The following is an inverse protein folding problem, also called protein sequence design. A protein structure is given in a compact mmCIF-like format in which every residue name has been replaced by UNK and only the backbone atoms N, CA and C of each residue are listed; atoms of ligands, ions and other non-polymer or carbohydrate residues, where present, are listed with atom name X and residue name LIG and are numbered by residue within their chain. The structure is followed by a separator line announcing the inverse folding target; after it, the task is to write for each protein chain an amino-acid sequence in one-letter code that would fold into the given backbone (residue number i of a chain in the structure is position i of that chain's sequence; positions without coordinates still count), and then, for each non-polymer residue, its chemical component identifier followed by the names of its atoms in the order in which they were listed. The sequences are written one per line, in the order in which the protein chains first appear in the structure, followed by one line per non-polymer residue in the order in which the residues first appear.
data_IF_109804981464
#
_entry.id   IF_109804981464
#
_cell.length_a   1.000
_cell.length_b   1.000
_cell.length_c   1.000
_cell.angle_alpha   90.00
_cell.angle_beta   90.00
_cell.angle_gamma   90.00
#
_symmetry.space_group_name_H-M   'P 1'
#
loop_
_entity.id
_entity.type
_entity.pdbx_description
1 polymer ?
#
# COMPACT_ATOMS: atom_id res chain seq x y z
N UNK A 1 -8.57 14.47 -7.84
CA UNK A 1 -7.25 13.61 -8.42
C UNK A 1 -6.97 13.03 -6.65
N UNK A 2 -6.80 13.39 -5.85
CA UNK A 2 -6.85 12.90 -4.63
C UNK A 2 -8.24 11.96 -3.91
N UNK A 3 -9.20 11.98 -4.94
CA UNK A 3 -10.48 11.29 -4.30
C UNK A 3 -10.07 10.17 -4.96
N UNK A 4 -9.60 10.11 -6.59
CA UNK A 4 -9.77 9.05 -7.18
C UNK A 4 -7.93 7.82 -6.18
N UNK A 5 -7.78 8.57 -6.02
CA UNK A 5 -5.97 8.16 -4.99
C UNK A 5 -6.78 7.23 -4.09
N UNK A 6 -7.89 8.25 -3.41
CA UNK A 6 -8.25 7.36 -2.40
C UNK A 6 -9.07 6.22 -2.62
N UNK A 7 -10.12 6.37 -3.94
CA UNK A 7 -10.64 5.30 -3.97
C UNK A 7 -9.44 3.58 -4.81
N UNK A 8 -8.34 4.23 -5.50
CA UNK A 8 -7.20 3.23 -5.40
C UNK A 8 -6.57 2.43 -4.44
N UNK A 9 -6.17 3.30 -3.43
CA UNK A 9 -5.58 2.57 -2.26
C UNK A 9 -6.95 2.06 -1.45
N UNK A 10 -7.80 2.22 -1.49
CA UNK A 10 -9.01 1.75 -0.53
C UNK A 10 -9.68 0.10 -1.22
N UNK A 11 -9.02 0.04 -2.56
CA UNK A 11 -9.32 -1.06 -3.19
C UNK A 11 -7.97 -2.26 -2.91
N UNK A 12 -6.65 -1.06 -2.95
CA UNK A 12 -5.33 -2.48 -2.42
C UNK A 12 -5.63 -2.57 -0.91
N UNK A 13 -6.02 -1.57 -0.25
CA UNK A 13 -6.17 -2.19 0.79
C UNK A 13 -6.88 -3.24 1.47
N UNK A 14 -7.90 -3.30 0.60
CA UNK A 14 -8.85 -4.73 0.87
C UNK A 14 -8.18 -5.91 0.21
N UNK A 15 -7.02 -5.75 -0.65
CA UNK A 15 -6.02 -6.76 -1.43
C UNK A 15 -5.32 -7.06 -0.28
N UNK A 16 -4.39 -5.73 0.48
CA UNK A 16 -3.56 -6.11 1.67
C UNK A 16 -4.31 -7.10 2.84
N UNK A 17 -5.40 -6.59 3.45
CA UNK A 17 -6.71 -7.17 4.24
C UNK A 17 -6.56 -9.21 3.63
N UNK A 18 -7.14 -9.47 2.47
CA UNK A 18 -7.45 -10.44 2.22
C UNK A 18 -6.04 -11.08 2.19
N UNK A 19 -4.62 -10.32 1.62
CA UNK A 19 -3.76 -11.19 1.86
C UNK A 19 -3.09 -11.47 3.17
N UNK A 20 -3.09 -10.48 4.05
CA UNK A 20 -2.86 -10.68 5.70
C UNK A 20 -3.48 -11.71 5.87
N UNK A 21 -4.94 -11.97 5.96
CA UNK A 21 -5.88 -12.96 6.02
C UNK A 21 -4.88 -14.32 5.94
N UNK A 22 -4.73 -14.19 4.60
CA UNK A 22 -4.67 -15.30 3.91
C UNK A 22 -3.17 -15.94 4.93
N UNK A 23 -2.27 -14.81 4.80
CA UNK A 23 -1.24 -15.30 5.45
C UNK A 23 -1.45 -15.49 7.16
N UNK A 24 -2.00 -14.86 7.93
CA UNK A 24 -2.52 -15.47 8.81
C UNK A 24 -3.49 -16.28 10.06
N UNK A 25 -3.96 -16.51 8.85
CA UNK A 25 -5.19 -17.66 9.00
C UNK A 25 -5.12 -18.93 8.70
N UNK A 26 -4.53 -18.75 7.51
CA UNK A 26 -4.22 -20.11 6.43
C UNK A 26 -2.63 -20.34 6.44
N UNK A 27 -1.90 -19.59 6.83
CA UNK A 27 -0.51 -19.88 7.28
C UNK A 27 0.82 -20.27 6.04
N UNK A 28 0.02 -20.11 5.00
CA UNK A 28 0.55 -19.78 3.85
C UNK A 28 0.55 -18.45 2.73
N UNK A 29 1.83 -18.45 1.91
CA UNK A 29 1.54 -17.09 1.22
C UNK A 29 0.68 -16.52 0.48
N UNK A 30 0.16 -15.53 0.04
CA UNK A 30 -0.90 -15.29 -1.03
C UNK A 30 -0.65 -15.66 -2.13
N UNK A 31 -1.73 -15.54 -2.84
CA UNK A 31 -1.46 -15.99 -4.43
C UNK A 31 -0.67 -14.69 -5.03
N UNK A 32 0.30 -15.03 -6.43
CA UNK A 32 0.95 -13.51 -6.92
C UNK A 32 0.08 -12.79 -7.59
N UNK A 33 -1.13 -13.22 -8.43
CA UNK A 33 -2.04 -12.63 -8.82
C UNK A 33 -2.43 -11.36 -7.66
N UNK A 34 -3.12 -11.68 -6.89
CA UNK A 34 -3.16 -10.95 -5.70
C UNK A 34 -2.33 -10.04 -5.23
N UNK A 35 -1.25 -10.15 -4.75
CA UNK A 35 0.21 -9.13 -4.57
C UNK A 35 0.25 -8.27 -5.64
N UNK A 36 0.27 -8.57 -6.94
CA UNK A 36 0.81 -7.72 -8.16
C UNK A 36 -0.69 -6.93 -8.19
N UNK A 37 -1.71 -7.62 -7.93
CA UNK A 37 -2.73 -6.39 -7.98
C UNK A 37 -2.99 -5.37 -7.19
N UNK A 38 -2.20 -5.58 -5.94
CA UNK A 38 -2.75 -4.64 -4.87
C UNK A 38 -1.41 -3.81 -5.10
N UNK A 39 -0.20 -4.17 -5.71
CA UNK A 39 1.04 -3.20 -5.95
C UNK A 39 0.46 -2.65 -7.38
N UNK A 40 -0.42 -2.73 -8.36
CA UNK A 40 -0.22 -2.35 -9.04
C UNK A 40 -1.61 -0.89 -8.89
N UNK A 41 -2.72 -1.17 -8.20
CA UNK A 41 -3.43 -0.98 -7.13
C UNK A 41 -2.76 0.62 -6.32
N UNK A 42 -2.17 0.23 -5.66
CA UNK A 42 -1.70 0.70 -4.55
C UNK A 42 -0.45 2.04 -5.39
N UNK A 43 -0.02 1.34 -6.26
CA UNK A 43 0.81 2.29 -7.23
C UNK A 43 0.47 2.88 -8.17
N UNK A 44 -0.72 2.55 -8.97
CA UNK A 44 -1.63 3.73 -9.42
C UNK A 44 -1.83 5.16 -9.04
N UNK A 45 -2.37 4.93 -7.55
CA UNK A 45 -3.38 5.21 -6.42
C UNK A 45 -1.59 6.20 -6.11
N UNK A 46 -0.37 6.03 -5.95
CA UNK A 46 1.00 6.49 -5.44
C UNK A 46 1.19 7.56 -6.53
N UNK A 47 0.89 7.19 -8.05
CA UNK A 47 1.01 8.05 -9.25
C UNK A 47 0.46 9.38 -9.09
N UNK A 48 -0.75 9.27 -9.27
CA UNK A 48 -1.96 10.30 -8.95
C UNK A 48 -1.72 11.13 -8.20
N UNK A 49 -1.74 10.57 -6.54
CA UNK A 49 -1.63 10.96 -5.34
C UNK A 49 0.11 12.29 -5.47
N UNK A 50 1.24 12.00 -6.02
CA UNK A 50 2.28 12.50 -6.08
C UNK A 50 2.06 13.35 -7.26
N UNK A 51 1.45 13.03 -8.43
CA UNK A 51 0.90 14.24 -9.53
C UNK A 51 -0.04 15.15 -8.83
N UNK A 52 -0.84 15.44 -7.65
CA UNK A 52 -1.32 16.03 -7.19
C UNK A 52 -0.63 17.14 -6.16
N UNK A 53 0.32 16.29 -5.55
CA UNK A 53 1.12 17.37 -4.08
C UNK A 53 2.53 18.17 -4.93
N UNK A 54 2.69 17.22 -6.30
CA UNK A 54 4.00 18.00 -6.86
C UNK A 54 3.29 18.66 -7.40
N UNK A 55 2.53 18.96 -8.62
CA UNK A 55 1.99 19.79 -9.61
C UNK A 55 1.14 20.65 -9.63
N UNK A 56 -0.14 20.06 -8.79
CA UNK A 56 -1.64 20.57 -8.55
C UNK A 56 -1.77 21.63 -7.17
N UNK A 57 -0.94 21.39 -6.60
CA UNK A 57 -0.45 22.27 -5.30
C UNK A 57 -1.42 21.77 -3.78
N UNK A 58 -1.53 20.61 -3.86
CA UNK A 58 -2.26 19.74 -2.76
C UNK A 58 -2.01 20.30 -1.71
N UNK A 59 -2.54 20.02 -0.30
CA UNK A 59 -1.69 20.51 1.06
C UNK A 59 -0.99 19.71 1.53
N UNK A 60 -0.25 20.00 2.28
CA UNK A 60 1.17 19.38 2.50
C UNK A 60 0.85 17.98 3.57
N UNK A 61 -0.89 17.55 4.40
CA UNK A 61 -0.46 16.59 4.34
C UNK A 61 -0.61 15.31 3.54
N UNK A 62 -1.30 15.73 2.16
CA UNK A 62 -0.84 14.98 0.89
C UNK A 62 0.42 14.14 0.63
N UNK A 63 1.20 15.14 0.56
CA UNK A 63 2.79 14.74 0.26
C UNK A 63 3.39 13.68 0.93
N UNK A 64 3.24 14.43 2.63
CA UNK A 64 3.35 13.49 3.71
C UNK A 64 2.99 11.99 3.62
N UNK A 65 1.32 11.95 3.12
CA UNK A 65 1.30 10.76 3.11
C UNK A 65 1.67 9.90 1.75
N UNK A 66 2.26 10.66 0.79
CA UNK A 66 2.93 9.54 -0.56
C UNK A 66 3.80 9.72 0.10
N UNK A 67 4.80 10.37 1.10
CA UNK A 67 5.93 9.76 1.27
C UNK A 67 5.93 8.61 2.38
N UNK A 68 5.01 8.51 3.20
CA UNK A 68 4.35 6.96 3.96
C UNK A 68 4.26 6.06 3.17
N UNK A 69 3.59 6.07 1.62
CA UNK A 69 3.07 5.49 0.78
C UNK A 69 4.25 5.15 -0.01
N UNK A 70 5.65 5.88 -0.42
CA UNK A 70 6.47 5.04 -0.56
C UNK A 70 7.23 4.56 0.23
N UNK A 71 7.21 4.86 1.48
CA UNK A 71 8.04 4.06 2.17
C UNK A 71 7.35 2.58 2.70
N UNK A 72 6.14 2.57 2.47
CA UNK A 72 5.15 1.28 2.77
C UNK A 72 5.63 0.17 1.29
N UNK A 73 5.68 1.08 0.15
CA UNK A 73 6.02 0.76 -0.93
C UNK A 73 6.98 -0.37 -1.07
N UNK A 74 8.16 0.61 -0.89
CA UNK A 74 9.47 -0.11 -0.64
C UNK A 74 9.31 -1.52 0.16
N UNK A 75 9.12 -1.34 1.54
CA UNK A 75 8.77 -2.43 2.05
C UNK A 75 7.98 -3.35 1.36
N UNK A 76 6.69 -3.38 0.65
CA UNK A 76 6.00 -4.16 0.05
C UNK A 76 6.73 -5.00 -1.13
N UNK A 77 7.54 -3.93 -2.02
CA UNK A 77 8.65 -4.36 -3.12
C UNK A 77 9.40 -5.70 -2.27
N UNK A 78 10.23 -5.09 -1.20
CA UNK A 78 11.18 -5.78 -0.45
C UNK A 78 10.22 -7.48 0.36
N UNK A 79 9.06 -7.25 0.40
CA UNK A 79 8.63 -8.43 0.78
C UNK A 79 8.05 -9.41 -0.38
N UNK A 80 8.24 -8.82 -1.55
CA UNK A 80 7.78 -9.93 -2.70
C UNK A 80 8.77 -10.55 -3.10
N UNK A 81 10.17 -9.48 -3.20
CA UNK A 81 11.26 -9.82 -3.98
C UNK A 81 12.10 -11.08 -2.77
N UNK A 82 12.15 -10.72 -1.81
CA UNK A 82 12.92 -11.48 -0.41
C UNK A 82 12.17 -12.96 -0.15
N UNK A 83 10.62 -12.93 -0.12
CA UNK A 83 10.20 -14.25 0.46
C UNK A 83 9.55 -14.28 -0.44
N UNK A 84 8.57 -13.72 -1.11
CA UNK A 84 7.13 -14.43 -2.40
C UNK A 84 7.71 -14.62 -3.42
N UNK A 85 9.17 -14.23 -4.00
CA UNK A 85 9.48 -14.98 -5.17
C UNK A 85 10.42 -16.12 -4.28
N UNK A 86 10.57 -15.92 -3.42
CA UNK A 86 11.91 -17.07 -2.99
C UNK A 86 11.18 -18.22 -2.27
N UNK A 87 9.68 -18.22 -2.87
CA UNK A 87 8.66 -19.50 -2.19
C UNK A 87 9.05 -19.62 -0.28
N UNK A 88 9.30 -18.66 0.42
CA UNK A 88 9.95 -18.66 1.32
C UNK A 88 8.66 -17.66 2.66
N UNK A 89 7.99 -18.24 4.08
CA UNK A 89 6.82 -17.94 4.31
C UNK A 89 7.14 -16.22 4.55
N UNK A 90 5.78 -15.48 4.10
CA UNK A 90 6.34 -13.81 4.35
C UNK A 90 6.24 -13.39 5.64
N UNK A 91 7.16 -12.21 6.08
CA UNK A 91 7.69 -12.22 7.66
C UNK A 91 6.32 -11.27 8.09
N UNK A 92 5.75 -11.97 9.46
CA UNK A 92 4.48 -11.45 9.85
C UNK A 92 4.72 -10.43 10.62
N UNK A 93 5.96 -9.72 11.12
CA UNK A 93 6.25 -8.67 11.62
C UNK A 93 6.29 -7.61 10.31
N UNK A 94 7.01 -7.93 9.44
CA UNK A 94 7.21 -7.32 8.57
C UNK A 94 5.86 -6.54 7.87
N UNK A 95 5.11 -7.72 7.83
CA UNK A 95 3.88 -7.45 6.95
C UNK A 95 3.16 -6.18 8.04
N UNK A 96 3.05 -6.52 9.26
CA UNK A 96 2.08 -5.56 10.15
C UNK A 96 2.62 -4.17 10.24
N UNK A 97 4.23 -4.18 10.27
CA UNK A 97 4.97 -2.95 9.83
C UNK A 97 4.35 -2.47 8.99
N UNK A 98 4.46 -2.74 7.71
CA UNK A 98 4.60 -2.46 5.88
C UNK A 98 2.50 -1.89 6.36
N UNK A 99 1.64 -3.10 6.54
CA UNK A 99 0.54 -2.64 7.14
C UNK A 99 -0.04 -1.43 8.12
N UNK A 100 0.65 -1.44 8.99
CA UNK A 100 0.64 -0.32 9.96
C UNK A 100 0.70 1.37 9.41
N UNK A 101 1.87 1.34 8.68
CA UNK A 101 2.82 2.43 8.06
C UNK A 101 1.40 3.02 6.99
N UNK A 102 0.76 1.81 5.86
CA UNK A 102 0.03 2.05 4.84
C UNK A 102 -1.65 2.70 5.66
N UNK A 103 -1.63 2.12 6.72
CA UNK A 103 -3.21 2.62 7.44
C UNK A 103 -3.22 4.39 7.71
N UNK A 104 -1.63 4.42 8.53
CA UNK A 104 -1.68 5.82 8.57
C UNK A 104 -1.59 6.71 7.68
N UNK A 105 -0.61 6.56 6.50
CA UNK A 105 -0.58 7.09 5.06
C UNK A 105 -1.94 7.06 4.57
N UNK A 106 -3.04 6.50 4.80
CA UNK A 106 -4.24 6.43 4.36
C UNK A 106 -4.89 7.68 4.63
N UNK A 107 -4.93 7.32 6.36
CA UNK A 107 -5.63 8.14 7.44
C UNK A 107 -5.46 9.33 6.84
N UNK A 108 -3.89 10.02 6.69
CA UNK A 108 -3.55 10.98 6.58
C UNK A 108 -4.25 12.02 5.01
N UNK A 109 -4.03 10.66 4.24
CA UNK A 109 -4.30 11.04 2.60
C UNK A 109 -6.03 11.51 2.97
N UNK A 110 -7.04 10.54 3.65
CA UNK A 110 -8.34 10.97 3.59
C UNK A 110 -8.51 12.42 4.11
N UNK A 111 -7.89 12.40 5.10
CA UNK A 111 -7.84 14.16 5.96
C UNK A 111 -7.02 15.13 4.86
N UNK A 112 -6.45 14.64 3.72
CA UNK A 112 -6.15 15.74 2.88
C UNK A 112 -7.13 15.57 1.36
N UNK A 113 -7.87 15.13 1.51
CA UNK A 113 -8.44 14.81 0.42
C UNK A 113 -10.12 15.53 0.63
N UNK A 114 -10.89 15.52 2.19
CA UNK A 114 -11.85 15.83 1.97
C UNK A 114 -11.59 16.99 3.34
#
# INVERSE_FOLDING_TARGET
MLQVAVALYALAALGGLAMAGIRFVRHRNPPSWLAMAHGLLASAGLTLQLYASLVAGAPGSALLSALLFLLAAAVGVWLNLRYHEADTPLSKRTVLAHGAVAIVAFALLLFAAF
#
